data_IF_653022146389
#
_entry.id   IF_653022146389
#
_cell.length_a   1.000
_cell.length_b   1.000
_cell.length_c   1.000
_cell.angle_alpha   90.00
_cell.angle_beta   90.00
_cell.angle_gamma   90.00
#
_symmetry.space_group_name_H-M   'P 1'
#
loop_
_entity.id
_entity.type
_entity.pdbx_description
1 polymer ?
#
# COMPACT_ATOMS: atom_id res chain seq x y z
N UNK A 1 3.73 15.82 -29.19
CA UNK A 1 3.95 14.72 -28.39
C UNK A 1 5.15 15.71 -26.92
N UNK A 2 4.47 15.52 -25.69
CA UNK A 2 5.49 16.50 -24.48
C UNK A 2 6.51 15.43 -24.06
N UNK A 3 7.51 16.31 -24.15
CA UNK A 3 9.25 15.64 -23.56
C UNK A 3 8.40 15.20 -22.12
N UNK A 4 8.70 13.74 -21.78
CA UNK A 4 8.31 13.12 -20.55
C UNK A 4 10.01 13.69 -19.59
N UNK A 5 10.85 13.24 -20.46
CA UNK A 5 12.46 13.82 -20.01
C UNK A 5 12.67 14.93 -19.37
N UNK A 6 12.10 16.05 -19.96
CA UNK A 6 11.91 17.54 -19.96
C UNK A 6 10.74 17.34 -18.26
N UNK A 7 10.24 17.06 -18.30
CA UNK A 7 8.74 16.74 -17.71
C UNK A 7 8.87 16.66 -16.14
N UNK A 8 9.83 15.22 -16.14
CA UNK A 8 10.26 14.36 -14.63
C UNK A 8 10.94 15.39 -13.64
N UNK A 9 11.87 16.44 -14.84
CA UNK A 9 12.33 17.00 -14.32
C UNK A 9 11.91 18.15 -13.82
N UNK A 10 10.99 19.00 -14.14
CA UNK A 10 10.81 20.52 -13.69
C UNK A 10 9.82 19.79 -13.08
N UNK A 11 8.98 18.73 -12.86
CA UNK A 11 8.43 17.89 -11.80
C UNK A 11 9.19 17.74 -10.10
N UNK A 12 10.18 17.04 -10.28
CA UNK A 12 11.05 17.35 -9.16
C UNK A 12 11.03 18.60 -8.29
N UNK A 13 11.44 19.51 -9.35
CA UNK A 13 12.20 20.55 -8.91
C UNK A 13 11.11 21.24 -8.04
N UNK A 14 10.02 21.21 -9.04
CA UNK A 14 8.37 22.31 -8.84
C UNK A 14 7.88 21.57 -7.77
N UNK A 15 8.41 20.13 -6.93
CA UNK A 15 7.52 19.73 -5.74
C UNK A 15 8.38 19.61 -5.06
N UNK A 16 10.05 19.42 -4.48
CA UNK A 16 10.64 20.15 -3.40
C UNK A 16 10.68 21.32 -3.17
N UNK A 17 10.97 22.17 -4.18
CA UNK A 17 10.57 23.92 -4.02
C UNK A 17 12.26 24.24 -4.63
N UNK A 18 13.56 22.88 -4.56
CA UNK A 18 14.34 23.07 -4.72
C UNK A 18 15.08 21.57 -5.63
N UNK A 19 16.57 21.91 -6.47
CA UNK A 19 16.68 21.23 -7.08
C UNK A 19 17.56 19.77 -6.54
N UNK A 20 17.68 18.91 -6.71
CA UNK A 20 18.14 17.97 -5.77
C UNK A 20 18.72 16.66 -6.81
N UNK A 21 20.01 16.28 -7.07
CA UNK A 21 20.05 15.42 -8.44
C UNK A 21 19.43 14.13 -8.06
N UNK A 22 19.64 13.67 -6.64
CA UNK A 22 18.91 12.45 -6.47
C UNK A 22 17.54 12.35 -6.41
N UNK A 23 16.85 13.15 -6.31
CA UNK A 23 15.14 13.22 -6.36
C UNK A 23 15.21 13.24 -7.72
N UNK A 24 16.02 14.18 -8.58
CA UNK A 24 15.70 13.85 -10.04
C UNK A 24 15.83 12.55 -11.01
N UNK A 25 16.93 12.07 -10.34
CA UNK A 25 17.27 10.31 -10.76
C UNK A 25 16.22 9.59 -10.48
N UNK A 26 15.54 9.71 -8.94
CA UNK A 26 14.39 8.73 -8.67
C UNK A 26 13.23 9.01 -8.95
N UNK A 27 12.48 9.76 -9.40
CA UNK A 27 11.74 10.34 -10.51
C UNK A 27 11.60 10.03 -12.02
N UNK A 28 12.64 10.12 -12.75
CA UNK A 28 13.00 9.52 -13.89
C UNK A 28 13.06 8.60 -13.83
N UNK A 29 14.03 7.57 -13.17
CA UNK A 29 13.61 5.93 -13.21
C UNK A 29 12.20 5.76 -12.68
N UNK A 30 11.38 6.29 -12.03
CA UNK A 30 10.09 5.69 -11.84
C UNK A 30 9.35 6.21 -12.95
N UNK A 31 9.61 7.09 -13.60
CA UNK A 31 9.00 7.96 -14.85
C UNK A 31 9.50 6.52 -15.81
N UNK A 32 10.36 6.01 -15.69
CA UNK A 32 10.57 4.82 -16.94
C UNK A 32 10.50 3.82 -16.43
N UNK A 33 9.83 3.37 -15.30
CA UNK A 33 9.38 1.78 -14.52
C UNK A 33 8.21 2.01 -14.08
N UNK A 34 7.51 1.84 -12.92
CA UNK A 34 6.47 1.94 -12.91
C UNK A 34 5.35 2.77 -13.46
N UNK A 35 5.66 3.79 -13.62
CA UNK A 35 4.92 4.73 -14.56
C UNK A 35 4.73 4.73 -16.03
N UNK A 36 5.93 4.24 -16.36
CA UNK A 36 6.39 3.79 -18.07
C UNK A 36 5.08 3.25 -18.52
N UNK A 37 4.31 3.17 -19.27
CA UNK A 37 3.54 2.71 -20.03
C UNK A 37 3.79 2.05 -21.47
N UNK A 38 4.37 0.82 -21.31
CA UNK A 38 3.93 0.01 -22.81
C UNK A 38 3.07 -0.18 -23.24
N UNK A 39 2.14 0.69 -24.22
CA UNK A 39 0.60 -0.15 -24.42
C UNK A 39 0.97 -0.85 -25.44
N UNK A 40 2.18 -1.68 -25.25
CA UNK A 40 2.64 -2.52 -27.26
C UNK A 40 1.44 -3.75 -26.48
N UNK A 41 1.08 -4.32 -27.36
CA UNK A 41 0.96 -6.06 -27.34
C UNK A 41 1.56 -6.71 -27.27
N UNK A 42 1.66 -7.52 -25.85
CA UNK A 42 2.90 -8.63 -25.83
C UNK A 42 4.35 -7.85 -24.84
N UNK A 43 3.80 -6.76 -24.42
CA UNK A 43 5.15 -5.66 -23.94
C UNK A 43 5.54 -6.65 -22.08
N UNK A 44 6.06 -6.69 -22.06
CA UNK A 44 6.45 -7.48 -20.78
C UNK A 44 6.43 -6.33 -19.34
N UNK A 45 6.53 -5.22 -19.50
CA UNK A 45 5.66 -3.75 -19.04
C UNK A 45 5.12 -3.21 -19.80
N UNK A 46 3.67 -2.69 -19.40
CA UNK A 46 2.76 -1.63 -20.29
C UNK A 46 1.60 -2.33 -20.40
N UNK A 47 1.03 -3.23 -20.01
CA UNK A 47 -0.72 -3.93 -20.28
C UNK A 47 -1.99 -2.77 -19.49
N UNK A 48 -2.80 -2.99 -19.78
CA UNK A 48 -4.72 -2.52 -20.04
C UNK A 48 -5.42 -2.70 -18.52
N UNK A 49 -4.42 -3.35 -17.53
CA UNK A 49 -5.42 -3.44 -16.21
C UNK A 49 -4.52 -3.55 -15.36
N UNK A 50 -3.77 -2.20 -14.74
CA UNK A 50 -2.59 -2.13 -13.77
C UNK A 50 -3.08 -1.48 -12.69
N UNK A 51 -4.09 -1.78 -11.98
CA UNK A 51 -4.34 -1.86 -10.53
C UNK A 51 -3.56 -3.00 -10.16
N UNK A 52 -2.58 -2.79 -9.16
CA UNK A 52 -2.13 -3.82 -8.51
C UNK A 52 -3.67 -4.29 -7.47
N UNK A 53 -3.87 -5.44 -7.50
CA UNK A 53 -4.88 -5.72 -6.76
C UNK A 53 -4.94 -5.48 -5.03
N UNK A 54 -3.65 -6.48 -5.43
CA UNK A 54 -2.65 -6.75 -3.61
C UNK A 54 -1.23 -6.87 -3.38
N UNK A 55 -0.43 -6.48 -2.53
CA UNK A 55 0.70 -6.91 -2.50
C UNK A 55 1.26 -7.97 -1.12
N UNK A 56 2.43 -8.31 -0.97
CA UNK A 56 2.62 -9.45 0.11
C UNK A 56 2.20 -8.81 1.71
N UNK A 57 2.26 -7.60 1.80
CA UNK A 57 2.16 -6.93 2.87
C UNK A 57 0.00 -6.98 3.35
N UNK A 58 -0.18 -7.27 2.58
CA UNK A 58 -1.54 -7.41 3.01
C UNK A 58 -2.65 -9.00 2.08
N UNK A 59 -1.60 -9.38 1.34
CA UNK A 59 -1.60 -10.87 1.52
C UNK A 59 -1.85 -11.74 2.87
N UNK A 60 -3.06 -12.68 3.30
CA UNK A 60 -3.01 -13.53 4.08
C UNK A 60 -3.06 -15.24 3.35
N UNK A 61 -1.76 -15.71 3.76
CA UNK A 61 -1.58 -16.95 3.45
C UNK A 61 -2.74 -17.99 3.84
N UNK A 62 -3.69 -17.93 3.32
CA UNK A 62 -5.04 -18.87 3.42
C UNK A 62 -4.61 -19.91 2.85
N UNK A 63 -4.22 -21.29 3.21
CA UNK A 63 -3.84 -22.11 2.68
C UNK A 63 -4.93 -23.05 1.48
N UNK A 64 -5.96 -22.14 1.67
CA UNK A 64 -7.08 -22.98 0.86
C UNK A 64 -7.61 -21.64 -0.46
N UNK A 65 -7.12 -21.15 -0.31
CA UNK A 65 -7.45 -20.43 -1.59
C UNK A 65 -6.59 -19.26 -2.29
N UNK A 66 -6.15 -19.67 -3.43
CA UNK A 66 -5.05 -18.36 -4.30
C UNK A 66 -5.81 -16.93 -4.68
N UNK A 67 -6.97 -17.13 -4.51
CA UNK A 67 -7.27 -15.68 -4.51
C UNK A 67 -6.52 -14.06 -3.27
N UNK A 68 -5.98 -14.66 -2.55
CA UNK A 68 -5.31 -13.89 -1.63
C UNK A 68 -3.60 -13.94 -1.78
N UNK A 69 -3.43 -14.22 -2.93
CA UNK A 69 -1.83 -14.12 -3.37
C UNK A 69 -1.45 -13.13 -3.34
N UNK A 70 -0.36 -12.29 -3.54
CA UNK A 70 0.47 -11.40 -4.18
C UNK A 70 0.63 -11.26 -6.07
N UNK A 71 -0.39 -9.80 -6.20
CA UNK A 71 -0.04 -9.91 -7.85
C UNK A 71 1.52 -9.98 -8.56
N UNK A 72 1.68 -10.40 -9.75
CA UNK A 72 2.69 -10.10 -10.25
C UNK A 72 3.15 -9.14 -10.70
N UNK A 73 4.71 -8.77 -10.62
CA UNK A 73 5.17 -7.61 -10.90
C UNK A 73 5.31 -6.91 -12.29
N UNK A 74 5.25 -5.88 -12.67
CA UNK A 74 5.14 -5.69 -14.23
C UNK A 74 6.28 -4.65 -14.46
N UNK A 75 7.25 -4.25 -13.70
CA UNK A 75 8.46 -3.60 -13.48
C UNK A 75 9.91 -4.24 -13.01
N UNK A 76 10.99 -3.56 -13.18
CA UNK A 76 11.83 -4.53 -12.70
C UNK A 76 12.09 -3.74 -10.95
N UNK A 77 11.62 -4.13 -9.91
CA UNK A 77 11.71 -3.78 -8.33
C UNK A 77 13.11 -3.25 -8.19
N UNK A 78 14.37 -3.53 -8.76
CA UNK A 78 14.98 -3.31 -8.62
C UNK A 78 15.42 -1.68 -8.44
N UNK A 79 15.14 -0.88 -9.81
CA UNK A 79 14.52 0.05 -10.58
C UNK A 79 13.92 0.66 -9.34
N UNK A 80 13.01 0.82 -8.84
CA UNK A 80 11.92 1.15 -7.58
C UNK A 80 12.84 1.48 -5.96
N UNK A 81 13.86 -0.10 -6.12
CA UNK A 81 14.67 0.33 -4.63
C UNK A 81 15.55 1.15 -4.97
N UNK A 82 16.49 1.31 -6.08
CA UNK A 82 17.48 2.90 -6.67
C UNK A 82 16.59 3.72 -6.35
N UNK A 83 15.28 4.10 -6.89
CA UNK A 83 14.72 5.36 -6.54
C UNK A 83 14.40 5.97 -5.44
N UNK A 84 14.10 4.58 -4.47
CA UNK A 84 13.52 5.24 -2.71
C UNK A 84 15.19 5.32 -1.81
N UNK A 85 16.68 4.52 -2.51
CA UNK A 85 18.05 4.78 -2.19
C UNK A 85 17.90 6.43 -2.47
N UNK A 86 18.05 6.82 -3.47
CA UNK A 86 17.82 8.08 -4.16
C UNK A 86 17.32 9.29 -3.23
N UNK A 87 15.63 8.83 -2.97
CA UNK A 87 14.49 9.49 -2.23
C UNK A 87 15.28 10.13 -1.03
N UNK A 88 16.11 8.74 0.12
CA UNK A 88 16.51 9.14 1.18
C UNK A 88 17.59 9.94 1.42
N UNK A 89 18.72 9.52 0.24
CA UNK A 89 19.67 10.75 -0.37
C UNK A 89 19.38 12.43 -0.80
N UNK A 90 18.27 12.27 -1.26
CA UNK A 90 17.62 13.60 -1.43
C UNK A 90 17.39 14.21 -0.17
N UNK A 91 17.49 14.04 0.87
CA UNK A 91 17.22 14.20 2.50
C UNK A 91 18.74 14.98 2.59
N UNK A 92 19.60 14.83 1.97
CA UNK A 92 20.87 15.66 2.42
C UNK A 92 21.32 16.67 1.44
N UNK A 93 20.66 16.44 0.11
CA UNK A 93 20.82 17.67 -0.96
C UNK A 93 19.94 18.92 -0.68
N UNK A 94 19.38 18.99 0.11
CA UNK A 94 17.98 20.01 0.32
C UNK A 94 18.47 20.54 1.45
N UNK A 95 17.81 22.08 2.05
CA UNK A 95 18.29 22.63 3.20
C UNK A 95 17.24 22.41 4.37
N UNK A 96 16.10 20.94 3.93
CA UNK A 96 15.09 20.67 4.85
C UNK A 96 14.57 19.61 4.15
N UNK A 97 13.91 18.84 4.77
CA UNK A 97 12.99 17.97 4.52
C UNK A 97 11.60 18.57 3.84
N UNK A 98 11.12 18.49 2.57
CA UNK A 98 10.19 19.18 2.18
C UNK A 98 8.93 18.20 2.69
N UNK A 99 7.62 17.91 3.26
CA UNK A 99 6.90 16.99 3.49
C UNK A 99 6.63 16.55 1.74
N UNK A 100 6.61 16.73 1.13
CA UNK A 100 6.41 15.89 -0.65
C UNK A 100 7.42 14.96 -0.57
N UNK A 101 8.73 15.22 0.17
CA UNK A 101 10.20 14.08 0.02
C UNK A 101 9.56 13.62 0.95
N UNK A 102 9.25 13.65 2.26
CA UNK A 102 8.96 12.83 3.25
C UNK A 102 8.03 11.63 2.61
N UNK A 103 7.03 12.34 1.50
CA UNK A 103 5.71 11.33 1.18
C UNK A 103 6.02 10.64 0.59
N UNK A 104 7.10 11.01 -0.29
CA UNK A 104 7.66 10.12 -1.84
C UNK A 104 8.36 9.06 -0.83
N UNK A 105 8.88 9.02 -0.07
CA UNK A 105 10.09 8.45 0.26
C UNK A 105 9.61 7.41 0.42
N UNK A 106 8.52 7.49 1.97
CA UNK A 106 7.44 6.45 2.85
C UNK A 106 6.46 5.84 1.39
N UNK A 107 6.32 6.43 0.80
CA UNK A 107 5.35 6.21 -0.59
C UNK A 107 6.22 5.00 -1.41
N UNK A 108 7.07 4.97 -2.18
CA UNK A 108 8.32 4.45 -2.55
C UNK A 108 9.28 3.02 -1.51
N UNK A 109 9.21 3.16 -0.47
CA UNK A 109 9.48 2.42 0.40
C UNK A 109 8.59 1.63 0.69
N UNK A 110 7.39 2.04 0.52
CA UNK A 110 6.53 1.33 1.01
C UNK A 110 5.80 0.05 0.13
N UNK A 111 6.02 0.46 -1.41
CA UNK A 111 6.03 -0.33 -2.24
C UNK A 111 7.29 -1.65 -2.69
N UNK A 112 8.53 -0.94 -2.14
CA UNK A 112 9.58 -1.59 -2.19
C UNK A 112 9.32 -3.18 -0.90
N UNK A 113 8.99 -2.69 -0.05
CA UNK A 113 8.59 -3.11 1.31
C UNK A 113 7.77 -4.12 0.90
N UNK A 114 6.38 -3.95 0.33
CA UNK A 114 5.48 -5.08 -0.32
C UNK A 114 6.00 -5.72 -1.21
N UNK A 115 7.32 -5.39 -2.16
CA UNK A 115 7.69 -6.41 -2.75
C UNK A 115 8.61 -7.48 -2.26
N UNK A 116 9.39 -6.98 -1.63
CA UNK A 116 9.99 -7.80 -0.82
C UNK A 116 9.32 -8.95 0.11
N UNK A 117 7.78 -8.21 0.56
CA UNK A 117 6.61 -9.15 1.43
C UNK A 117 6.31 -10.50 0.32
N UNK A 118 6.09 -9.82 -0.94
CA UNK A 118 5.70 -10.60 -1.88
C UNK A 118 6.76 -12.08 -2.08
N UNK A 119 8.13 -12.02 -2.03
CA UNK A 119 8.90 -12.90 -2.36
C UNK A 119 9.14 -13.71 -0.72
N UNK A 120 8.75 -13.25 0.67
CA UNK A 120 8.38 -13.95 1.75
C UNK A 120 7.38 -14.44 2.21
N UNK A 121 6.25 -13.99 1.40
CA UNK A 121 4.79 -14.75 1.38
C UNK A 121 4.84 -15.73 0.25
N UNK A 122 6.06 -16.46 -0.88
CA UNK A 122 6.07 -17.07 -1.78
C UNK A 122 6.99 -18.03 -0.72
N UNK A 123 7.69 -17.93 -0.28
CA UNK A 123 9.27 -18.63 0.42
C UNK A 123 7.92 -19.61 1.23
N UNK A 124 6.69 -18.86 2.13
CA UNK A 124 6.22 -19.47 3.42
C UNK A 124 4.68 -20.44 2.39
N UNK A 125 3.81 -20.21 1.75
CA UNK A 125 3.56 -20.55 1.06
C UNK A 125 4.41 -21.93 0.15
N UNK A 126 5.13 -22.19 -0.12
CA UNK A 126 5.93 -23.16 -0.48
C UNK A 126 6.85 -23.77 0.52
N UNK A 127 6.39 -23.96 1.78
CA UNK A 127 6.99 -24.52 2.48
C UNK A 127 6.55 -25.63 2.87
N UNK A 128 7.68 -27.29 3.10
CA UNK A 128 7.36 -28.27 2.99
C UNK A 128 7.39 -28.92 4.38
N UNK A 129 7.80 -28.24 5.55
CA UNK A 129 7.47 -28.48 6.76
C UNK A 129 7.14 -27.57 8.03
N UNK A 130 6.98 -27.97 8.82
CA UNK A 130 6.76 -26.99 9.94
C UNK A 130 7.30 -26.50 10.47
N UNK A 131 8.85 -26.32 10.74
CA UNK A 131 9.63 -25.69 11.32
C UNK A 131 10.95 -24.64 9.65
N UNK A 132 10.03 -25.11 8.56
CA UNK A 132 10.07 -23.87 7.59
C UNK A 132 9.30 -22.75 7.30
N UNK A 133 7.84 -23.64 7.70
CA UNK A 133 6.46 -22.45 7.65
C UNK A 133 7.09 -21.20 9.20
N UNK A 134 7.58 -22.00 10.16
CA UNK A 134 7.98 -20.95 11.28
C UNK A 134 8.84 -20.09 10.82
N UNK A 135 9.89 -20.58 9.84
CA UNK A 135 11.44 -20.25 9.89
C UNK A 135 10.90 -18.57 8.52
N UNK A 136 10.03 -19.00 7.65
CA UNK A 136 9.65 -17.99 6.61
C UNK A 136 8.82 -17.35 7.00
N UNK A 137 7.97 -17.45 7.99
CA UNK A 137 6.22 -16.64 8.59
C UNK A 137 7.20 -15.24 9.30
N UNK A 138 8.10 -16.18 10.30
CA UNK A 138 9.34 -15.35 11.34
C UNK A 138 9.57 -13.52 9.56
N UNK A 139 10.39 -14.02 9.03
CA UNK A 139 10.70 -13.04 7.99
C UNK A 139 9.93 -12.10 7.21
N UNK A 140 8.61 -12.89 6.76
CA UNK A 140 7.43 -12.39 6.67
C UNK A 140 6.70 -10.81 7.57
N UNK A 141 6.56 -11.66 9.03
CA UNK A 141 6.08 -10.59 10.26
C UNK A 141 7.00 -9.61 10.07
N UNK A 142 9.07 -9.92 10.00
CA UNK A 142 10.09 -8.79 10.38
C UNK A 142 9.81 -7.47 8.83
N UNK A 143 9.18 -7.99 7.76
CA UNK A 143 9.13 -6.92 6.76
C UNK A 143 7.85 -6.42 7.29
N UNK A 144 6.75 -7.02 7.45
CA UNK A 144 5.58 -6.49 8.25
C UNK A 144 5.97 -4.98 9.36
N UNK A 145 6.45 -5.47 9.68
CA UNK A 145 6.90 -4.63 11.30
C UNK A 145 7.85 -3.14 10.25
N UNK A 146 8.88 -3.57 9.29
CA UNK A 146 9.47 -2.81 8.80
C UNK A 146 8.73 -1.82 8.06
N UNK A 147 7.38 -2.47 7.61
CA UNK A 147 6.81 -1.57 6.59
C UNK A 147 5.89 -0.69 7.51
N UNK A 148 5.18 -1.37 8.90
CA UNK A 148 4.08 -0.38 9.74
C UNK A 148 5.32 0.69 10.17
N UNK A 149 6.65 0.73 11.18
CA UNK A 149 7.08 1.85 11.29
C UNK A 149 7.91 2.74 10.03
N UNK A 150 7.84 2.42 8.86
CA UNK A 150 8.14 3.23 7.25
C UNK A 150 7.03 4.16 7.33
N UNK A 151 5.70 3.50 7.46
CA UNK A 151 4.37 3.90 7.38
C UNK A 151 3.92 5.11 7.90
N UNK A 152 4.44 4.74 9.89
CA UNK A 152 4.14 5.35 10.88
C UNK A 152 5.33 6.57 10.63
N UNK A 153 6.22 6.83 9.34
CA UNK A 153 7.04 8.40 9.72
C UNK A 153 6.11 9.61 8.69
N UNK A 154 5.08 8.82 8.32
CA UNK A 154 4.05 10.38 7.39
C UNK A 154 2.49 10.18 7.90
N UNK A 155 1.83 11.00 8.39
CA UNK A 155 0.61 10.88 8.29
C UNK A 155 -0.58 10.57 7.66
N UNK A 156 -0.01 10.53 5.96
CA UNK A 156 -1.05 10.12 4.84
C UNK A 156 -0.92 8.81 5.30
N UNK A 157 0.01 8.01 5.79
CA UNK A 157 -0.35 6.62 5.64
C UNK A 157 -0.29 5.66 6.87
N UNK A 158 -0.92 6.90 7.96
CA UNK A 158 -1.22 6.51 9.66
C UNK A 158 -3.33 6.20 9.33
N UNK A 159 -3.38 4.78 9.96
CA UNK A 159 -4.54 4.68 10.12
C UNK A 159 -4.94 5.03 11.48
N UNK A 160 -4.48 5.58 12.37
CA UNK A 160 -4.85 6.64 13.10
C UNK A 160 -4.98 7.98 12.99
N UNK A 161 -4.59 8.25 11.67
CA UNK A 161 -5.41 9.72 11.03
C UNK A 161 -6.53 9.69 10.71
N UNK A 162 -6.38 8.59 9.81
CA UNK A 162 -8.07 7.94 9.16
C UNK A 162 -9.13 8.22 10.29
N UNK A 163 -8.73 7.05 10.75
CA UNK A 163 -9.82 6.87 12.19
C UNK A 163 -10.36 8.24 12.62
N UNK A 164 -8.89 9.00 13.07
CA UNK A 164 -9.77 10.30 14.00
C UNK A 164 -10.24 11.47 12.65
N UNK A 165 -10.13 11.31 11.32
CA UNK A 165 -10.95 12.06 10.08
C UNK A 165 -12.43 11.55 10.74
N UNK A 166 -12.59 10.37 10.18
CA UNK A 166 -13.80 9.63 10.52
C UNK A 166 -14.77 9.81 11.55
N UNK A 167 -14.00 9.93 12.99
CA UNK A 167 -14.29 10.65 14.20
C UNK A 167 -14.94 12.09 14.16
N UNK A 168 -14.23 12.67 13.88
CA UNK A 168 -14.48 14.39 13.71
C UNK A 168 -15.21 14.57 12.93
N UNK A 169 -15.81 13.48 11.62
CA UNK A 169 -16.83 13.94 11.07
C UNK A 169 -17.91 13.61 11.13
N UNK A 170 -17.87 12.74 12.37
CA UNK A 170 -18.87 11.76 13.07
C UNK A 170 -19.59 13.22 14.11
N UNK A 171 -18.76 13.33 14.75
CA UNK A 171 -18.92 14.83 16.05
C UNK A 171 -19.26 15.62 15.21
N UNK A 172 -19.02 16.27 14.12
CA UNK A 172 -19.09 17.44 13.98
C UNK A 172 -20.64 17.61 13.14
N UNK A 173 -21.52 16.22 13.07
CA UNK A 173 -22.69 16.17 12.39
C UNK A 173 -23.84 15.34 13.30
N UNK A 174 -23.14 14.43 14.13
CA UNK A 174 -24.54 13.90 14.94
C UNK A 174 -23.70 13.16 16.35
N UNK A 175 -22.37 13.84 17.02
CA UNK A 175 -22.40 13.77 18.35
C UNK A 175 -21.12 12.54 18.52
N UNK A 176 -21.11 11.77 19.60
CA UNK A 176 -20.58 10.77 19.89
C UNK A 176 -21.12 9.34 19.16
N UNK A 177 -22.51 8.94 19.41
CA UNK A 177 -22.83 8.16 18.75
C UNK A 177 -22.92 7.70 17.17
N UNK A 178 -22.69 8.96 16.40
CA UNK A 178 -22.07 9.06 14.75
C UNK A 178 -20.95 8.89 14.58
N UNK A 179 -20.11 9.26 15.88
CA UNK A 179 -18.61 9.42 15.27
C UNK A 179 -18.42 8.11 15.70
N UNK A 180 -18.65 7.14 16.84
CA UNK A 180 -18.54 6.04 16.57
C UNK A 180 -19.18 4.95 15.68
N UNK A 181 -19.84 5.25 14.87
CA UNK A 181 -20.80 4.46 13.43
C UNK A 181 -19.58 4.60 12.46
N UNK A 182 -18.77 5.94 12.04
CA UNK A 182 -18.19 6.67 11.54
C UNK A 182 -16.64 5.81 11.64
N UNK A 183 -16.31 5.80 13.02
CA UNK A 183 -14.93 4.61 13.40
C UNK A 183 -15.14 3.30 12.63
N UNK A 184 -16.32 2.69 12.91
CA UNK A 184 -16.99 1.37 12.35
C UNK A 184 -16.47 1.08 11.19
N UNK A 185 -17.40 2.33 10.43
CA UNK A 185 -17.31 1.98 8.99
C UNK A 185 -16.28 2.36 8.35
N UNK A 186 -15.18 3.50 8.83
CA UNK A 186 -13.68 3.76 8.41
C UNK A 186 -13.15 2.46 8.38
N UNK A 187 -12.88 1.86 9.67
CA UNK A 187 -12.25 0.13 9.95
C UNK A 187 -12.94 -0.65 8.23
N UNK A 188 -14.44 -0.82 8.62
CA UNK A 188 -14.69 -1.94 7.52
C UNK A 188 -14.58 -1.43 6.14
N UNK A 189 -14.14 -0.28 5.78
CA UNK A 189 -14.34 0.25 4.40
C UNK A 189 -12.50 -0.15 3.92
N UNK A 190 -11.68 -0.31 5.35
CA UNK A 190 -10.19 -0.53 4.71
C UNK A 190 -10.19 -2.55 4.53
N UNK A 191 -11.18 -3.01 5.36
CA UNK A 191 -10.97 -4.46 6.16
C UNK A 191 -12.70 -5.19 5.53
N UNK A 192 -13.63 -5.22 6.38
CA UNK A 192 -14.38 -6.21 6.02
C UNK A 192 -15.28 -5.68 4.61
N UNK A 193 -14.94 -4.37 3.75
CA UNK A 193 -16.04 -3.63 3.26
C UNK A 193 -17.00 -3.23 4.00
N UNK A 194 -17.86 -4.13 4.69
CA UNK A 194 -19.57 -3.41 5.46
C UNK A 194 -19.06 -3.59 7.04
N UNK A 195 -19.88 -2.62 7.77
CA UNK A 195 -19.20 -3.44 9.45
C UNK A 195 -19.67 -4.30 9.56
N UNK A 196 -19.05 -5.54 10.77
CA UNK A 196 -19.38 -6.29 11.66
C UNK A 196 -20.44 -6.25 12.42
N UNK A 197 -21.59 -7.10 11.90
CA UNK A 197 -23.08 -6.89 12.48
C UNK A 197 -22.72 -7.29 13.76
N UNK A 198 -23.22 -6.54 15.00
CA UNK A 198 -23.16 -7.31 16.30
C UNK A 198 -24.12 -7.90 16.80
N UNK A 199 -25.07 -8.02 15.91
CA UNK A 199 -25.96 -10.00 16.33
C UNK A 199 -26.58 -9.65 14.77
N UNK A 200 -27.13 -11.18 14.65
CA UNK A 200 -27.78 -11.60 13.01
C UNK A 200 -28.66 -10.97 12.74
N UNK A 201 -30.05 -10.02 13.97
CA UNK A 201 -30.99 -9.28 13.41
C UNK A 201 -30.86 -7.83 12.65
N UNK A 202 -29.34 -7.26 13.11
CA UNK A 202 -28.86 -6.06 12.67
C UNK A 202 -28.57 -6.49 10.85
N UNK A 203 -28.01 -7.70 10.50
CA UNK A 203 -27.80 -8.38 9.57
C UNK A 203 -29.02 -8.27 7.92
N UNK A 204 -30.20 -8.05 8.72
CA UNK A 204 -31.55 -8.90 7.87
C UNK A 204 -31.51 -7.14 7.07
N UNK A 205 -31.16 -5.94 7.71
CA UNK A 205 -31.15 -5.09 7.02
C UNK A 205 -30.11 -4.53 5.76
N UNK A 206 -28.95 -5.32 5.82
CA UNK A 206 -28.17 -4.76 4.74
C UNK A 206 -27.25 -3.77 5.15
N UNK A 207 -26.95 -3.27 6.16
CA UNK A 207 -26.06 -2.28 6.55
C UNK A 207 -24.79 -2.63 7.42
N UNK A 208 -25.08 -3.77 7.80
CA UNK A 208 -23.66 -4.58 8.04
C UNK A 208 -23.57 -5.89 7.58
N UNK A 209 -22.37 -6.78 7.75
CA UNK A 209 -22.02 -7.77 6.97
C UNK A 209 -21.89 -9.01 8.11
N UNK A 210 -22.87 -9.91 8.37
CA UNK A 210 -21.89 -10.98 9.24
C UNK A 210 -21.08 -11.94 8.30
N UNK A 211 -20.11 -12.21 8.45
CA UNK A 211 -19.29 -13.43 8.04
C UNK A 211 -19.86 -14.37 8.36
N UNK A 212 -21.35 -14.80 8.13
CA UNK A 212 -22.26 -16.08 8.61
C UNK A 212 -21.90 -17.17 7.24
N UNK A 213 -21.44 -16.88 6.20
CA UNK A 213 -20.93 -17.87 5.04
C UNK A 213 -19.85 -18.72 4.63
N UNK A 214 -19.80 -20.25 4.83
CA UNK A 214 -19.14 -20.62 4.38
C UNK A 214 -18.45 -20.06 2.91
N UNK A 215 -19.05 -18.83 1.82
CA UNK A 215 -18.67 -18.55 1.10
C UNK A 215 -17.42 -16.99 1.68
N UNK A 216 -15.97 -17.25 1.43
CA UNK A 216 -15.40 -16.40 1.63
C UNK A 216 -15.30 -15.20 1.28
N UNK A 217 -15.49 -13.79 1.88
CA UNK A 217 -15.81 -12.45 1.03
C UNK A 217 -14.61 -12.49 0.11
N UNK A 218 -14.84 -11.85 -1.60
CA UNK A 218 -13.99 -11.48 -2.61
C UNK A 218 -12.68 -10.43 -1.45
N UNK A 219 -11.83 -11.02 -0.83
CA UNK A 219 -10.79 -10.53 -0.48
C UNK A 219 -9.89 -9.65 -1.47
N UNK A 220 -10.90 -9.67 -2.49
CA UNK A 220 -10.00 -9.39 -3.63
C UNK A 220 -10.52 -7.42 -4.09
N UNK A 221 -11.11 -6.82 -3.43
CA UNK A 221 -11.52 -5.78 -3.72
C UNK A 221 -11.21 -4.79 -2.34
N UNK A 222 -10.47 -5.41 -2.00
CA UNK A 222 -9.93 -4.39 -0.51
C UNK A 222 -8.99 -3.31 -0.73
N UNK A 223 -9.42 -1.74 -0.04
CA UNK A 223 -8.85 -0.93 0.03
C UNK A 223 -7.01 -1.12 0.47
N UNK A 224 -6.31 -1.28 -0.67
CA UNK A 224 -5.08 -2.11 -0.74
C UNK A 224 -4.36 -1.46 -0.37
N UNK A 225 -4.62 -0.06 0.57
CA UNK A 225 -3.28 0.86 0.94
C UNK A 225 -2.85 0.05 2.44
N UNK A 226 -1.63 -0.51 2.53
CA UNK A 226 -0.71 -0.56 3.65
C UNK A 226 -0.81 1.10 4.61
N UNK A 227 -1.55 0.52 6.21
CA UNK A 227 -1.68 1.38 6.79
C UNK A 227 -0.59 1.72 7.75
N UNK A 228 0.36 2.42 8.70
CA UNK A 228 1.23 2.26 9.73
C UNK A 228 0.19 2.70 11.12
N UNK A 229 0.34 2.06 11.97
CA UNK A 229 -0.50 2.03 13.05
C UNK A 229 -1.88 1.49 13.28
#
# INVERSE_FOLDING_TARGET
PADLGAWWRRYAIERYGAESAHALSAWTALGASVYGVDERRGASEGGFWREKAKGGLLSAPLLRDTSDEPSHDWYNVSVVLGAWKDFVSAAGDLPGIPETLRYDTVNTGREVLDKVANKRFASLAGAKSASEAVAFGRRLIEVQKDADRLLCADASFSLRAWLGAARSLGRSHGGDPLASLYDRLARAQLTTWLPACVDKAEAADGVCSVHLSDAAPPLEDYANKAWGG
#
